data_IF_677445692944
#
_entry.id   IF_677445692944
#
_cell.length_a   1.000
_cell.length_b   1.000
_cell.length_c   1.000
_cell.angle_alpha   90.00
_cell.angle_beta   90.00
_cell.angle_gamma   90.00
#
_symmetry.space_group_name_H-M   'P 1'
#
loop_
_entity.id
_entity.type
_entity.pdbx_description
1 polymer ?
#
# COMPACT_ATOMS: atom_id res chain seq x y z
N UNK A 1 -11.17 -12.51 2.32
CA UNK A 1 -10.52 -12.97 1.65
C UNK A 1 -9.17 -13.20 1.62
N UNK A 2 -7.98 -14.15 1.30
CA UNK A 2 -6.88 -13.75 2.19
C UNK A 2 -6.16 -13.81 0.02
N UNK A 3 -5.56 -12.60 0.09
CA UNK A 3 -5.02 -12.72 -1.14
C UNK A 3 -3.93 -13.79 -1.48
N UNK A 4 -3.91 -14.47 -2.29
CA UNK A 4 -2.45 -15.60 -3.05
C UNK A 4 -1.81 -15.11 -2.88
N UNK A 5 -0.94 -14.69 -2.16
CA UNK A 5 0.29 -13.45 -3.04
C UNK A 5 1.21 -14.52 -3.59
N UNK A 6 1.91 -14.95 -4.70
CA UNK A 6 3.09 -15.87 -5.00
C UNK A 6 4.25 -14.65 -5.14
N UNK A 7 5.01 -14.59 -4.71
CA UNK A 7 6.28 -14.02 -5.02
C UNK A 7 7.17 -14.70 -5.96
N UNK A 8 7.36 -14.40 -7.28
CA UNK A 8 8.07 -14.96 -8.81
C UNK A 8 9.19 -14.21 -8.96
N UNK A 9 10.24 -14.44 -9.12
CA UNK A 9 11.16 -13.75 -9.42
C UNK A 9 10.91 -13.38 -11.31
N UNK A 10 10.71 -12.52 -11.41
CA UNK A 10 10.37 -11.91 -12.79
C UNK A 10 11.64 -11.84 -13.57
N UNK A 11 11.90 -12.15 -14.93
CA UNK A 11 12.85 -11.91 -16.01
C UNK A 11 12.49 -10.75 -16.49
N UNK A 12 14.26 -10.02 -16.85
CA UNK A 12 14.09 -8.66 -17.71
C UNK A 12 12.94 -8.41 -18.42
N UNK A 13 12.66 -9.62 -19.43
CA UNK A 13 11.84 -9.27 -20.07
C UNK A 13 9.67 -9.22 -20.08
N UNK A 14 10.12 -10.11 -18.31
CA UNK A 14 8.56 -10.09 -17.95
C UNK A 14 8.32 -8.90 -17.27
N UNK A 15 9.71 -8.52 -16.54
CA UNK A 15 9.52 -6.85 -16.01
C UNK A 15 8.89 -6.09 -16.88
N UNK A 16 9.76 -5.85 -18.31
CA UNK A 16 9.63 -5.18 -19.42
C UNK A 16 8.01 -5.11 -19.91
N UNK A 17 7.37 -6.44 -20.11
CA UNK A 17 6.05 -6.54 -20.77
C UNK A 17 5.07 -6.14 -19.45
N UNK A 18 5.22 -6.52 -18.46
CA UNK A 18 4.68 -5.49 -16.95
C UNK A 18 4.65 -4.16 -17.37
N UNK A 19 6.03 -3.84 -16.89
CA UNK A 19 5.68 -2.35 -16.90
C UNK A 19 5.66 -2.01 -18.33
N UNK A 20 5.04 -2.06 -19.63
CA UNK A 20 5.09 -2.12 -20.68
C UNK A 20 3.01 -1.44 -20.58
N UNK A 21 2.81 -3.20 -20.38
CA UNK A 21 1.38 -2.90 -20.35
C UNK A 21 0.60 -2.18 -19.17
N UNK A 22 1.57 -2.28 -17.99
CA UNK A 22 1.03 -0.97 -16.57
C UNK A 22 0.86 0.27 -17.21
N UNK A 23 1.67 0.80 -18.00
CA UNK A 23 1.29 2.29 -18.73
C UNK A 23 -0.10 2.36 -19.37
N UNK A 24 -0.74 1.27 -19.02
CA UNK A 24 -2.42 1.21 -19.43
C UNK A 24 -2.81 2.06 -17.82
N UNK A 25 -3.91 2.98 -18.05
CA UNK A 25 -4.00 4.05 -17.11
C UNK A 25 -5.24 3.45 -15.84
N UNK A 26 -5.12 1.96 -15.97
CA UNK A 26 -6.17 1.69 -14.92
C UNK A 26 -5.29 0.83 -14.11
N UNK A 27 -4.24 0.66 -13.58
CA UNK A 27 -3.68 0.25 -12.37
C UNK A 27 -3.20 1.48 -11.14
N UNK A 28 -4.04 1.22 -10.18
CA UNK A 28 -4.51 2.17 -9.08
C UNK A 28 -3.18 2.83 -8.23
N UNK A 29 -2.15 2.17 -8.87
CA UNK A 29 -0.77 2.55 -8.17
C UNK A 29 -0.39 3.35 -9.27
N UNK A 30 -0.60 3.54 -10.30
CA UNK A 30 0.29 4.51 -11.30
C UNK A 30 1.10 5.54 -10.84
N UNK A 31 0.34 6.33 -9.90
CA UNK A 31 0.80 7.27 -9.27
C UNK A 31 1.48 7.38 -7.95
N UNK A 32 1.22 6.18 -7.60
CA UNK A 32 1.86 6.32 -5.40
C UNK A 32 2.00 4.54 -5.43
N UNK A 33 2.70 4.05 -6.44
CA UNK A 33 3.36 2.38 -6.34
C UNK A 33 3.80 2.72 -4.94
N UNK A 34 4.72 3.13 -4.40
CA UNK A 34 5.47 2.94 -3.17
C UNK A 34 4.20 3.13 -1.75
N UNK A 35 3.23 3.97 -2.08
CA UNK A 35 2.49 4.06 -0.89
C UNK A 35 1.44 3.11 -1.18
N UNK A 36 1.42 2.64 -2.06
CA UNK A 36 0.47 1.36 -2.19
C UNK A 36 1.28 -0.05 -1.80
N UNK A 37 2.96 -0.53 -1.84
CA UNK A 37 3.18 -1.55 -1.39
C UNK A 37 3.44 -0.49 0.46
N UNK A 38 3.79 -0.06 0.24
CA UNK A 38 3.41 0.37 2.18
C UNK A 38 2.37 0.06 2.76
N UNK A 39 0.92 0.37 2.12
CA UNK A 39 -0.08 0.20 2.59
C UNK A 39 -0.68 -1.50 2.80
N UNK A 40 -0.62 -1.70 1.74
CA UNK A 40 -0.32 -3.30 1.39
C UNK A 40 0.16 -4.00 2.62
N UNK A 41 1.74 -3.85 2.86
CA UNK A 41 2.38 -4.63 3.57
C UNK A 41 1.91 -4.03 5.15
N UNK A 42 1.55 -3.02 5.56
CA UNK A 42 0.58 -2.55 6.65
C UNK A 42 -0.28 -3.75 6.85
N UNK A 43 -1.11 -3.86 6.39
CA UNK A 43 -2.45 -4.85 6.18
C UNK A 43 -2.36 -5.92 6.48
N UNK A 44 -1.58 -6.75 5.75
CA UNK A 44 -0.77 -8.03 5.18
C UNK A 44 0.16 -8.34 6.86
N UNK A 45 0.44 -7.85 7.43
CA UNK A 45 1.10 -7.55 8.71
C UNK A 45 0.32 -7.49 10.19
N UNK A 46 -0.82 -6.70 9.48
CA UNK A 46 -1.81 -6.62 10.70
C UNK A 46 -1.49 -5.52 11.14
N UNK A 47 -0.65 -4.17 10.85
CA UNK A 47 0.02 -3.37 11.80
C UNK A 47 -1.06 -2.10 11.26
N UNK A 48 -1.22 -1.21 11.93
CA UNK A 48 -1.46 0.27 11.96
C UNK A 48 -0.44 0.90 11.26
N UNK A 49 -0.63 1.81 10.47
CA UNK A 49 0.40 2.66 9.03
C UNK A 49 0.09 3.95 9.86
N UNK A 50 1.71 4.35 10.36
CA UNK A 50 1.25 5.98 11.08
C UNK A 50 2.39 7.18 10.01
N UNK A 51 1.09 7.72 9.91
CA UNK A 51 1.34 8.75 8.28
C UNK A 51 0.71 10.13 8.43
N UNK A 52 1.35 10.78 7.91
CA UNK A 52 0.37 12.44 7.97
C UNK A 52 -0.08 12.21 6.56
N UNK A 53 0.48 11.79 5.21
CA UNK A 53 0.17 11.90 4.09
C UNK A 53 -0.95 10.56 3.79
N UNK A 54 -2.48 10.80 4.78
CA UNK A 54 -3.33 9.86 5.03
C UNK A 54 -4.05 9.86 3.68
N UNK A 55 -4.34 11.17 2.66
CA UNK A 55 -5.31 11.34 1.54
C UNK A 55 -4.27 10.02 0.39
N UNK A 56 -3.39 9.30 0.36
CA UNK A 56 -2.34 8.26 -0.28
C UNK A 56 -3.05 6.99 0.07
N UNK A 57 -3.66 7.08 1.34
CA UNK A 57 -4.23 5.66 1.50
C UNK A 57 -5.50 5.55 2.55
N UNK A 58 -6.79 6.57 1.54
CA UNK A 58 -7.90 6.23 2.02
C UNK A 58 -8.58 4.76 2.07
N UNK A 59 -8.04 4.59 1.09
CA UNK A 59 -8.66 3.05 0.50
C UNK A 59 -8.19 1.84 1.23
N UNK A 60 -7.63 1.98 2.37
CA UNK A 60 -7.41 1.32 3.26
C UNK A 60 -8.46 1.33 4.44
N UNK A 61 -9.00 2.00 4.09
CA UNK A 61 -10.31 2.41 5.46
C UNK A 61 -9.24 2.67 6.76
N UNK A 62 -10.22 3.75 7.86
CA UNK A 62 -9.51 4.73 8.62
C UNK A 62 -9.29 4.00 9.68
N UNK A 63 -9.58 2.85 9.83
CA UNK A 63 -9.24 2.23 11.10
C UNK A 63 -7.67 1.70 11.28
N UNK A 64 -7.20 1.53 9.51
CA UNK A 64 -5.51 0.96 9.34
C UNK A 64 -4.62 2.04 9.40
N UNK A 65 -4.75 3.01 9.76
CA UNK A 65 -4.49 4.55 9.41
C UNK A 65 -4.53 5.16 10.49
N UNK A 66 -3.38 6.23 11.12
CA UNK A 66 -3.39 6.86 12.15
C UNK A 66 -2.33 7.93 11.68
N UNK A 67 -2.75 9.31 11.95
CA UNK A 67 -1.12 10.63 12.22
C UNK A 67 -0.53 10.33 13.22
N UNK A 68 1.16 10.87 13.64
CA UNK A 68 1.50 10.47 14.75
C UNK A 68 0.78 11.04 15.97
N UNK A 69 -0.08 12.04 15.64
CA UNK A 69 -0.66 12.98 17.22
C UNK A 69 -1.76 11.97 16.98
N UNK A 70 -2.51 11.52 16.24
CA UNK A 70 -3.53 10.55 16.67
C UNK A 70 -3.26 9.24 17.46
N UNK A 71 -1.88 8.47 17.36
CA UNK A 71 -1.29 7.93 18.42
C UNK A 71 -0.95 8.06 19.31
N UNK A 72 -0.60 9.56 19.47
CA UNK A 72 -0.27 9.74 20.99
C UNK A 72 -1.25 10.17 21.87
N UNK A 73 -2.19 10.77 21.20
CA UNK A 73 -3.67 10.34 22.42
C UNK A 73 -4.10 9.59 22.36
N UNK A 74 -4.15 8.17 21.45
CA UNK A 74 -4.29 7.06 21.76
C UNK A 74 -3.90 6.26 22.75
N UNK A 75 -2.36 6.65 23.09
CA UNK A 75 -1.74 5.77 23.93
C UNK A 75 -1.83 6.55 25.61
N UNK A 76 -1.97 8.08 25.34
CA UNK A 76 -2.28 8.77 26.35
C UNK A 76 -3.53 8.79 27.34
N UNK A 77 -4.55 7.53 26.68
CA UNK A 77 -5.75 7.24 27.24
C UNK A 77 -5.42 5.69 27.60
#
# INVERSE_FOLDING_TARGET
QALNIKIQNLTTKEIYDISTNAKSSTLPFKHHARDFIIGTQALLTQNILITYNIKHFTWMGKDHYLTPDELVLKISK
#
